data_IF_482104964833
#
_entry.id   IF_482104964833
#
_cell.length_a   1.000
_cell.length_b   1.000
_cell.length_c   1.000
_cell.angle_alpha   90.00
_cell.angle_beta   90.00
_cell.angle_gamma   90.00
#
_symmetry.space_group_name_H-M   'P 1'
#
loop_
_entity.id
_entity.type
_entity.pdbx_description
1 polymer ?
#
# COMPACT_ATOMS: atom_id res chain seq x y z
N UNK A 1 -20.67 7.09 9.26
CA UNK A 1 -19.83 7.46 7.72
C UNK A 1 -18.61 7.06 7.93
N UNK A 2 -17.53 6.33 7.60
CA UNK A 2 -16.76 6.78 7.68
C UNK A 2 -16.07 7.82 7.26
N UNK A 3 -15.06 7.83 8.15
CA UNK A 3 -14.35 9.50 8.06
C UNK A 3 -13.04 8.94 7.27
N UNK A 4 -12.48 10.01 7.00
CA UNK A 4 -11.62 10.31 5.88
C UNK A 4 -10.32 9.22 6.25
N UNK A 5 -9.45 9.29 7.53
CA UNK A 5 -8.86 8.48 8.05
C UNK A 5 -9.27 7.04 8.71
N UNK A 6 -10.35 7.12 8.78
CA UNK A 6 -10.95 5.37 8.85
C UNK A 6 -10.84 4.89 7.53
N UNK A 7 -10.67 5.47 6.47
CA UNK A 7 -10.54 4.67 4.84
C UNK A 7 -8.81 4.62 4.40
N UNK A 8 -8.05 5.71 4.62
CA UNK A 8 -7.00 5.25 5.12
C UNK A 8 -6.49 4.40 5.60
N UNK A 9 -6.62 4.02 7.17
CA UNK A 9 -6.65 2.58 7.67
C UNK A 9 -6.89 1.90 7.18
N UNK A 10 -7.90 2.12 6.37
CA UNK A 10 -8.71 0.37 5.39
C UNK A 10 -7.53 -0.11 4.31
N UNK A 11 -7.07 0.96 3.69
CA UNK A 11 -6.43 1.01 2.84
C UNK A 11 -4.70 0.09 3.57
N UNK A 12 -4.30 0.80 4.42
CA UNK A 12 -3.39 0.19 4.92
C UNK A 12 -3.69 -1.66 5.39
N UNK A 13 -4.70 -2.00 5.54
CA UNK A 13 -4.87 -3.17 5.92
C UNK A 13 -4.95 -4.31 4.61
N UNK A 14 -5.25 -3.56 3.88
CA UNK A 14 -5.68 -4.06 2.17
C UNK A 14 -4.37 -4.02 1.74
N UNK A 15 -3.38 -3.06 1.95
CA UNK A 15 -2.27 -2.92 1.23
C UNK A 15 -1.12 -4.22 1.98
N UNK A 16 -1.34 -4.13 3.27
CA UNK A 16 -0.74 -5.13 4.12
C UNK A 16 -0.78 -6.76 3.63
N UNK A 17 -2.15 -6.54 3.44
CA UNK A 17 -2.33 -8.21 3.12
C UNK A 17 -1.96 -8.35 1.65
N UNK A 18 -1.72 -7.48 0.83
CA UNK A 18 -0.97 -7.76 -0.71
C UNK A 18 0.20 -7.72 -0.47
N UNK A 19 0.87 -7.34 0.61
CA UNK A 19 2.55 -7.50 1.00
C UNK A 19 2.39 -8.47 1.72
N UNK A 20 2.02 -9.14 2.04
CA UNK A 20 1.78 -10.74 2.81
C UNK A 20 2.01 -11.35 1.92
N UNK A 21 0.66 -11.64 0.62
CA UNK A 21 0.39 -12.34 -0.35
C UNK A 21 1.96 -12.61 -0.85
N UNK A 22 2.49 -11.06 -1.27
CA UNK A 22 3.65 -11.14 -2.33
C UNK A 22 4.58 -11.37 -1.65
N UNK A 23 5.32 -11.65 0.07
CA UNK A 23 6.53 -12.12 0.44
C UNK A 23 6.23 -13.48 0.13
N UNK A 24 5.20 -14.48 0.38
CA UNK A 24 5.06 -15.52 0.31
C UNK A 24 5.27 -16.15 -1.01
N UNK A 25 4.91 -15.16 -2.27
CA UNK A 25 5.37 -15.33 -3.54
C UNK A 25 7.18 -15.31 -3.88
N UNK A 26 7.53 -14.34 -2.94
CA UNK A 26 9.07 -13.87 -3.21
C UNK A 26 9.62 -15.45 -2.35
N UNK A 27 9.02 -15.58 -1.12
CA UNK A 27 9.67 -16.68 -0.65
C UNK A 27 9.78 -18.01 -1.13
N UNK A 28 8.74 -18.46 -2.00
CA UNK A 28 8.78 -19.85 -3.15
C UNK A 28 9.15 -19.80 -3.95
N UNK A 29 9.51 -18.30 -4.67
CA UNK A 29 10.25 -18.21 -5.54
C UNK A 29 11.87 -18.12 -5.25
N UNK A 30 12.63 -17.75 -4.15
CA UNK A 30 13.94 -17.80 -3.32
C UNK A 30 13.92 -19.28 -2.82
N UNK A 31 13.18 -20.34 -2.54
CA UNK A 31 13.40 -21.41 -2.48
C UNK A 31 13.46 -22.47 -3.58
N UNK A 32 13.36 -21.97 -4.47
CA UNK A 32 14.08 -22.89 -6.21
C UNK A 32 12.69 -22.96 -7.18
N UNK A 33 11.46 -22.52 -6.09
CA UNK A 33 9.61 -23.02 -6.58
C UNK A 33 10.20 -22.12 -7.53
N UNK A 34 8.43 -22.28 -8.46
CA UNK A 34 8.04 -21.08 -9.11
C UNK A 34 6.62 -20.48 -8.40
N UNK A 35 6.46 -19.09 -8.09
CA UNK A 35 6.11 -18.67 -7.38
C UNK A 35 4.66 -18.45 -8.75
N UNK A 36 3.39 -18.10 -8.09
CA UNK A 36 2.41 -17.81 -8.62
C UNK A 36 2.57 -15.95 -9.63
N UNK A 37 2.67 -16.15 -10.60
CA UNK A 37 3.44 -15.02 -11.69
C UNK A 37 2.11 -14.30 -11.61
N UNK A 38 0.88 -14.42 -11.69
CA UNK A 38 -0.48 -13.89 -12.09
C UNK A 38 -0.48 -12.67 -10.39
N UNK A 39 -0.70 -13.77 -9.30
CA UNK A 39 -0.48 -12.77 -8.16
C UNK A 39 0.53 -11.98 -7.80
N UNK A 40 1.86 -12.08 -8.50
CA UNK A 40 2.61 -11.21 -8.35
C UNK A 40 2.77 -9.65 -9.14
N UNK A 41 1.96 -10.21 -10.45
CA UNK A 41 1.61 -8.62 -11.50
C UNK A 41 0.90 -8.39 -11.01
N UNK A 42 -0.44 -8.91 -10.69
CA UNK A 42 -1.49 -8.60 -9.91
C UNK A 42 -1.38 -7.59 -9.08
N UNK A 43 -0.34 -7.87 -8.23
CA UNK A 43 0.04 -6.88 -6.75
C UNK A 43 0.81 -5.73 -7.36
N UNK A 44 1.90 -6.07 -8.37
CA UNK A 44 2.61 -5.43 -8.94
C UNK A 44 2.09 -3.91 -9.88
N UNK A 45 1.06 -4.09 -10.35
CA UNK A 45 0.01 -3.44 -10.85
C UNK A 45 -0.32 -2.51 -9.93
N UNK A 46 -1.52 -3.25 -8.53
CA UNK A 46 -2.14 -2.94 -7.75
C UNK A 46 -0.99 -1.55 -6.98
N UNK A 47 -0.02 -1.76 -6.57
CA UNK A 47 0.94 -0.67 -5.91
C UNK A 47 1.79 -0.09 -6.23
N UNK A 48 1.67 -0.05 -7.64
CA UNK A 48 2.64 0.93 -8.89
C UNK A 48 1.23 2.04 -8.69
N UNK A 49 0.02 2.11 -9.00
CA UNK A 49 -1.13 2.79 -9.34
C UNK A 49 -1.47 3.62 -8.32
N UNK A 50 -2.27 3.07 -6.87
CA UNK A 50 -2.70 3.11 -6.27
C UNK A 50 -2.64 3.82 -4.90
N UNK A 51 -1.44 3.46 -4.73
CA UNK A 51 -0.99 4.08 -3.60
C UNK A 51 -0.83 5.80 -3.91
N UNK A 52 0.19 6.07 -4.91
CA UNK A 52 0.56 6.97 -5.24
C UNK A 52 -0.43 8.08 -6.07
N UNK A 53 -1.44 7.55 -6.55
CA UNK A 53 -2.89 8.33 -7.13
C UNK A 53 -3.84 8.58 -6.23
N UNK A 54 -3.85 7.67 -5.69
CA UNK A 54 -5.56 7.79 -4.61
C UNK A 54 -4.63 7.54 -3.12
N UNK A 55 -4.56 6.74 -2.44
CA UNK A 55 -4.04 6.96 -1.22
C UNK A 55 -3.14 8.10 -0.71
N UNK A 56 -1.58 8.43 -0.76
CA UNK A 56 -0.60 9.45 -0.89
C UNK A 56 -1.31 10.68 -0.72
N UNK A 57 -1.89 10.61 -1.73
CA UNK A 57 -2.87 12.26 -2.34
C UNK A 57 -3.92 12.96 -0.78
N UNK A 58 -4.81 11.69 -0.63
CA UNK A 58 -5.00 11.93 0.59
C UNK A 58 -4.49 12.11 2.18
N UNK A 59 -3.28 11.62 1.76
CA UNK A 59 -2.67 11.37 3.08
C UNK A 59 -1.87 13.28 3.49
N UNK A 60 -1.69 13.86 2.08
CA UNK A 60 -0.74 14.45 2.16
C UNK A 60 -1.64 16.16 2.35
N UNK A 61 -2.85 15.46 2.40
CA UNK A 61 -3.93 16.74 2.32
C UNK A 61 -4.15 16.67 3.90
N UNK A 62 -4.12 15.85 4.73
CA UNK A 62 -4.58 15.43 5.86
C UNK A 62 -3.52 15.97 6.50
N UNK A 63 -2.57 15.59 6.10
CA UNK A 63 -0.55 16.40 6.40
C UNK A 63 -1.04 18.05 7.02
N UNK A 64 -1.01 18.48 5.56
CA UNK A 64 -1.21 20.22 5.37
C UNK A 64 -2.22 20.54 6.40
N UNK A 65 -3.46 19.65 6.53
CA UNK A 65 -4.18 20.24 7.56
C UNK A 65 -4.05 20.44 8.71
N UNK A 66 -2.82 19.53 9.59
CA UNK A 66 -2.75 19.27 10.49
C UNK A 66 -1.55 20.24 10.83
N UNK A 67 -0.38 20.07 9.61
CA UNK A 67 0.21 21.53 9.75
C UNK A 67 -0.22 22.41 9.96
N UNK A 68 -1.23 22.77 9.25
CA UNK A 68 -2.11 24.37 9.43
C UNK A 68 -2.52 24.61 10.69
N UNK A 69 -3.03 23.50 11.30
CA UNK A 69 -3.50 23.38 12.87
C UNK A 69 -2.63 23.66 14.18
N UNK A 70 -2.05 22.25 13.94
CA UNK A 70 -0.72 22.27 14.94
C UNK A 70 0.44 21.94 14.40
N UNK A 71 1.10 22.79 14.14
CA UNK A 71 2.55 22.64 13.76
C UNK A 71 3.48 21.37 14.40
N UNK A 72 3.42 21.59 15.42
CA UNK A 72 4.44 20.88 16.78
C UNK A 72 3.73 19.08 16.67
N UNK A 73 2.41 19.27 16.68
CA UNK A 73 1.78 17.80 16.07
C UNK A 73 1.84 17.07 14.87
N UNK A 74 2.13 18.03 13.96
CA UNK A 74 3.22 17.56 12.50
C UNK A 74 3.85 16.81 12.88
N UNK A 75 5.07 17.11 13.54
CA UNK A 75 6.74 16.86 13.47
C UNK A 75 6.97 15.25 13.22
N UNK A 76 6.00 14.66 13.92
CA UNK A 76 6.72 13.24 13.78
C UNK A 76 6.59 12.68 12.49
N UNK A 77 5.36 13.09 11.57
CA UNK A 77 4.95 13.26 10.27
C UNK A 77 5.98 14.07 9.20
N UNK A 78 6.70 14.22 9.78
CA UNK A 78 7.35 15.83 8.82
C UNK A 78 8.67 14.42 7.88
N UNK A 79 8.22 14.20 6.77
CA UNK A 79 9.16 13.25 5.80
C UNK A 79 7.85 12.42 5.29
N UNK A 80 6.76 11.82 5.32
CA UNK A 80 6.22 10.94 4.51
C UNK A 80 5.84 11.47 3.10
N UNK A 81 5.97 12.35 2.62
CA UNK A 81 6.18 12.91 1.16
C UNK A 81 7.40 12.26 0.79
N UNK A 82 8.26 12.46 1.43
CA UNK A 82 9.79 12.00 1.16
C UNK A 82 9.85 9.98 0.87
N UNK A 83 9.18 9.61 1.79
CA UNK A 83 8.49 8.59 2.05
C UNK A 83 7.70 7.95 0.52
N UNK A 84 6.82 8.40 0.36
CA UNK A 84 5.92 8.31 -0.85
C UNK A 84 6.17 8.55 -1.93
N UNK A 85 7.24 9.59 -2.19
CA UNK A 85 8.29 9.53 -3.35
C UNK A 85 8.82 8.39 -3.40
N UNK A 86 9.77 7.55 -2.40
CA UNK A 86 10.85 6.91 -2.06
C UNK A 86 9.93 5.46 -2.65
N UNK A 87 9.03 4.94 -2.13
CA UNK A 87 8.01 3.89 -2.23
C UNK A 87 7.55 3.93 -3.75
N UNK A 88 6.90 5.05 -4.64
CA UNK A 88 6.75 5.00 -5.72
C UNK A 88 8.27 4.73 -6.80
N UNK A 89 9.20 5.44 -6.32
CA UNK A 89 10.11 4.34 -6.92
C UNK A 89 10.29 3.42 -7.23
N UNK A 90 10.58 2.34 -5.61
CA UNK A 90 10.66 1.32 -5.60
C UNK A 90 9.51 0.22 -5.88
N UNK A 91 8.13 1.08 -6.04
CA UNK A 91 6.80 -0.06 -7.06
C UNK A 91 7.41 -0.08 -8.42
N UNK A 92 8.48 1.21 -8.98
CA UNK A 92 8.92 1.09 -10.78
C UNK A 92 9.62 0.67 -10.59
N UNK A 93 10.81 0.08 -9.72
CA UNK A 93 11.68 -0.76 -9.80
C UNK A 93 11.17 -2.33 -9.73
N UNK A 94 10.04 -2.41 -8.84
CA UNK A 94 9.82 -3.41 -8.74
C UNK A 94 8.99 -3.70 -9.86
N UNK A 95 8.16 -3.28 -10.35
CA UNK A 95 7.16 -3.23 -11.44
C UNK A 95 7.66 -3.65 -12.94
N UNK A 96 8.93 -3.33 -12.92
CA UNK A 96 10.19 -3.12 -14.26
C UNK A 96 10.92 -4.75 -13.93
N UNK A 97 11.43 -5.16 -13.32
CA UNK A 97 11.48 -6.08 -12.66
C UNK A 97 10.86 -7.77 -13.08
N UNK A 98 9.17 -7.79 -12.64
CA UNK A 98 8.28 -8.12 -12.71
C UNK A 98 8.08 -8.41 -14.77
N UNK A 99 8.43 -6.86 -15.56
CA UNK A 99 8.15 -6.97 -16.72
C UNK A 99 9.49 -7.93 -17.14
N UNK A 100 10.88 -8.06 -16.89
CA UNK A 100 11.31 -8.05 -17.87
C UNK A 100 11.87 -10.01 -17.35
N UNK A 101 11.65 -10.40 -16.48
CA UNK A 101 11.07 -11.44 -15.92
C UNK A 101 10.39 -12.26 -16.74
N UNK A 102 9.49 -11.76 -16.84
CA UNK A 102 8.15 -11.71 -18.15
C UNK A 102 8.54 -12.09 -19.41
N UNK A 103 9.85 -11.56 -19.73
CA UNK A 103 10.01 -10.99 -21.26
C UNK A 103 11.28 -12.09 -21.11
N UNK A 104 11.62 -13.22 -20.63
CA UNK A 104 12.48 -14.51 -20.39
C UNK A 104 13.70 -13.37 -20.21
N UNK A 105 14.16 -12.21 -20.21
CA UNK A 105 15.35 -11.62 -20.39
C UNK A 105 16.13 -12.27 -19.17
N UNK A 106 17.58 -12.78 -19.07
CA UNK A 106 18.29 -13.15 -18.31
C UNK A 106 18.12 -12.21 -16.90
N UNK A 107 17.31 -11.89 -16.17
CA UNK A 107 16.91 -11.58 -14.96
C UNK A 107 17.72 -12.21 -13.56
N UNK A 108 18.77 -11.72 -13.03
CA UNK A 108 19.27 -12.48 -12.04
C UNK A 108 18.31 -12.71 -10.89
N UNK A 109 17.83 -13.87 -10.77
CA UNK A 109 17.10 -14.14 -9.66
C UNK A 109 17.33 -13.33 -7.89
N UNK A 110 18.81 -13.23 -7.72
CA UNK A 110 18.96 -12.45 -6.84
C UNK A 110 18.20 -10.70 -6.95
N UNK A 111 18.72 -10.46 -8.01
CA UNK A 111 18.62 -8.91 -8.10
C UNK A 111 16.93 -8.76 -8.05
N UNK A 112 15.84 -9.71 -8.90
CA UNK A 112 14.57 -9.82 -8.76
C UNK A 112 14.20 -9.33 -7.05
N UNK A 113 14.84 -10.92 -6.13
CA UNK A 113 14.33 -10.64 -5.29
C UNK A 113 14.92 -9.68 -4.01
N UNK A 114 15.79 -9.19 -4.12
CA UNK A 114 16.84 -7.97 -3.58
C UNK A 114 15.47 -6.91 -3.98
N UNK A 115 15.33 -6.38 -5.07
CA UNK A 115 14.20 -5.46 -5.93
C UNK A 115 12.60 -6.00 -4.70
N UNK A 116 12.64 -6.86 -5.21
CA UNK A 116 10.75 -6.70 -3.73
C UNK A 116 11.17 -6.95 -2.98
N UNK A 117 12.15 -7.44 -2.28
CA UNK A 117 12.36 -7.25 -0.37
C UNK A 117 12.24 -5.65 -0.17
N UNK A 118 13.44 -5.01 -0.99
CA UNK A 118 13.40 -3.55 -0.85
C UNK A 118 12.25 -2.80 -0.80
N UNK A 119 11.04 -2.85 -1.76
CA UNK A 119 9.87 -2.48 -2.21
C UNK A 119 8.94 -2.80 -0.93
N UNK A 120 8.89 -4.17 -0.27
CA UNK A 120 8.01 -4.68 0.88
C UNK A 120 8.63 -4.04 2.28
N UNK A 121 9.55 -3.97 2.18
CA UNK A 121 10.20 -3.60 3.68
C UNK A 121 9.95 -2.10 3.77
N UNK A 122 10.17 -1.70 2.31
CA UNK A 122 9.84 0.27 2.67
C UNK A 122 8.21 0.31 2.62
N UNK A 123 7.14 -0.24 2.28
CA UNK A 123 6.16 0.03 2.53
C UNK A 123 5.44 -0.18 3.62
N UNK A 124 6.03 -1.50 3.87
CA UNK A 124 6.01 -1.64 5.34
C UNK A 124 6.14 -1.26 6.79
N UNK A 125 7.64 -0.21 6.45
CA UNK A 125 7.64 0.45 7.32
C UNK A 125 7.13 1.63 7.65
N UNK A 126 6.80 2.33 6.24
CA UNK A 126 5.97 3.67 6.17
C UNK A 126 4.45 3.44 6.78
N UNK A 127 3.73 2.27 5.98
CA UNK A 127 2.38 1.85 6.85
C UNK A 127 3.17 1.70 8.44
N UNK A 128 3.67 1.69 9.21
CA UNK A 128 3.87 1.24 10.51
C UNK A 128 3.98 2.86 10.59
N UNK A 129 4.73 3.74 10.51
CA UNK A 129 5.35 5.11 11.00
C UNK A 129 3.89 5.82 11.07
N UNK A 130 3.12 5.73 9.77
CA UNK A 130 2.03 6.39 9.47
C UNK A 130 1.07 5.90 11.12
N UNK A 131 0.69 4.46 10.99
CA UNK A 131 -0.10 4.19 11.99
C UNK A 131 -0.26 4.35 13.43
N UNK A 132 1.43 4.71 13.59
CA UNK A 132 2.06 5.09 15.28
C UNK A 132 1.73 6.39 15.36
N UNK A 133 2.78 7.35 14.59
CA UNK A 133 2.68 8.74 14.41
C UNK A 133 1.69 9.79 14.07
N UNK A 134 1.37 9.40 12.43
CA UNK A 134 0.70 10.48 11.84
C UNK A 134 -1.05 10.27 12.19
N UNK A 135 -1.50 9.05 12.13
CA UNK A 135 -2.91 9.04 12.29
C UNK A 135 -3.01 9.18 13.63
N UNK A 136 -2.72 8.98 14.77
CA UNK A 136 -2.95 9.34 16.20
C UNK A 136 -2.52 10.82 16.23
N UNK A 137 -1.66 11.82 15.54
CA UNK A 137 -1.65 13.07 15.42
C UNK A 137 -2.73 13.58 15.10
N UNK A 138 -3.15 12.94 13.83
CA UNK A 138 -4.19 13.66 13.62
C UNK A 138 -5.63 13.57 13.98
N UNK A 139 -6.10 12.78 14.43
CA UNK A 139 -7.05 12.11 15.11
C UNK A 139 -6.87 13.39 16.14
N UNK A 140 -5.92 13.17 17.33
CA UNK A 140 -5.69 14.47 18.22
C UNK A 140 -5.77 15.74 17.69
N UNK A 141 -5.49 16.28 16.69
CA UNK A 141 -5.43 18.03 16.52
C UNK A 141 -6.54 18.13 15.67
N UNK A 142 -6.83 17.24 14.63
CA UNK A 142 -7.91 17.73 13.60
C UNK A 142 -9.26 17.94 14.40
N UNK A 143 -10.15 18.51 13.63
CA UNK A 143 -11.95 18.33 14.54
C UNK A 143 -12.94 17.42 13.07
N UNK A 144 -13.97 16.83 13.70
CA UNK A 144 -15.04 16.70 12.39
C UNK A 144 -14.89 17.35 11.44
N UNK A 145 -15.10 18.96 11.86
CA UNK A 145 -15.21 19.72 10.78
C UNK A 145 -14.20 19.93 9.62
N UNK A 146 -12.68 19.64 10.25
CA UNK A 146 -11.84 20.01 9.35
C UNK A 146 -11.85 18.62 8.84
N UNK A 147 -12.04 17.53 9.38
CA UNK A 147 -12.31 16.08 8.14
C UNK A 147 -13.18 15.92 7.20
N UNK A 148 -14.41 16.58 7.59
CA UNK A 148 -15.72 16.71 6.64
C UNK A 148 -15.57 17.66 5.51
N UNK A 149 -14.49 18.73 5.70
CA UNK A 149 -14.35 19.73 4.68
C UNK A 149 -13.27 19.29 3.52
N UNK A 150 -11.99 18.14 4.46
CA UNK A 150 -11.13 18.07 3.61
C UNK A 150 -11.81 16.37 2.74
N UNK A 151 -13.24 15.72 3.04
CA UNK A 151 -13.79 14.67 2.62
C UNK A 151 -14.75 15.43 1.51
N UNK A 152 -14.89 16.76 1.27
CA UNK A 152 -15.40 16.86 0.22
C UNK A 152 -15.01 17.78 -1.05
N UNK A 153 -13.46 17.53 -1.04
CA UNK A 153 -12.61 17.96 -2.30
C UNK A 153 -11.70 16.58 -2.49
N UNK A 154 -11.85 15.49 -1.54
CA UNK A 154 -11.81 14.27 -2.28
C UNK A 154 -12.11 13.93 -3.62
N UNK A 155 -11.14 13.30 -4.41
CA UNK A 155 -12.07 12.58 -5.62
C UNK A 155 -13.00 11.34 -5.26
N UNK A 156 -13.71 11.00 -6.19
CA UNK A 156 -14.45 9.88 -5.85
C UNK A 156 -13.27 8.37 -6.08
N UNK A 157 -13.27 7.84 -4.77
CA UNK A 157 -12.36 6.86 -4.12
C UNK A 157 -12.92 5.60 -4.90
N UNK A 158 -13.16 4.97 -5.94
CA UNK A 158 -13.13 3.33 -6.11
C UNK A 158 -11.91 2.86 -6.06
N UNK A 159 -11.72 2.03 -4.91
CA UNK A 159 -10.13 1.14 -4.66
C UNK A 159 -10.45 -0.43 -5.76
N UNK A 160 -9.56 -0.39 -6.72
CA UNK A 160 -9.76 -1.59 -8.03
C UNK A 160 -9.82 -3.00 -7.55
N UNK A 161 -9.25 -3.42 -6.30
CA UNK A 161 -9.54 -4.58 -6.28
C UNK A 161 -9.95 -4.64 -4.77
N UNK A 162 -10.57 -4.30 -3.83
CA UNK A 162 -11.32 -3.47 -2.59
C UNK A 162 -12.81 -3.23 -2.91
N UNK A 163 -13.14 -2.48 -4.04
CA UNK A 163 -13.92 -1.51 -4.07
C UNK A 163 -15.15 -2.00 -4.27
N UNK A 164 -16.02 -1.64 -4.91
CA UNK A 164 -17.42 -1.93 -5.18
C UNK A 164 -17.04 -2.50 -7.07
N UNK A 165 -16.37 -2.00 -7.18
CA UNK A 165 -16.44 -1.81 -8.95
C UNK A 165 -15.56 -3.37 -8.86
N UNK A 166 -16.57 -4.61 -9.82
CA UNK A 166 -15.86 -5.79 -10.02
C UNK A 166 -14.69 -6.12 -11.29
N UNK A 167 -13.48 -5.89 -10.81
CA UNK A 167 -12.73 -5.71 -11.75
C UNK A 167 -12.09 -6.61 -12.11
N UNK A 168 -12.30 -7.31 -12.94
CA UNK A 168 -11.84 -8.47 -13.77
C UNK A 168 -10.26 -8.88 -13.75
N UNK A 169 -9.64 -8.47 -13.75
CA UNK A 169 -8.16 -8.43 -13.08
C UNK A 169 -7.68 -8.78 -11.51
N UNK A 170 -8.59 -8.48 -10.83
CA UNK A 170 -8.34 -8.64 -9.43
C UNK A 170 -8.74 -9.99 -8.79
N UNK A 171 -10.07 -10.79 -9.59
CA UNK A 171 -10.32 -11.64 -8.71
C UNK A 171 -10.25 -12.99 -8.31
N UNK A 172 -9.34 -13.42 -8.52
CA UNK A 172 -8.41 -14.63 -8.51
C UNK A 172 -7.01 -13.67 -6.99
N UNK A 173 -7.16 -12.50 -7.25
CA UNK A 173 -5.82 -12.40 -5.92
C UNK A 173 -6.68 -12.04 -4.99
N UNK A 174 -7.72 -11.53 -4.86
CA UNK A 174 -8.68 -11.34 -3.69
C UNK A 174 -9.42 -12.65 -3.13
N UNK A 175 -9.67 -13.34 -4.13
CA UNK A 175 -9.78 -14.56 -3.37
C UNK A 175 -8.32 -15.37 -2.57
N UNK A 176 -7.43 -15.28 -3.04
CA UNK A 176 -6.27 -16.03 -2.29
C UNK A 176 -6.05 -15.24 -1.30
N UNK A 177 -6.50 -14.09 -1.05
CA UNK A 177 -6.02 -13.12 -0.04
C UNK A 177 -6.76 -13.65 1.33
N UNK A 178 -8.60 -13.42 0.79
CA UNK A 178 -9.39 -14.36 1.89
C UNK A 178 -9.16 -15.56 2.31
N UNK A 179 -8.78 -16.46 1.85
CA UNK A 179 -8.88 -18.09 1.93
C UNK A 179 -7.24 -17.54 2.79
N UNK A 180 -6.02 -17.23 2.47
CA UNK A 180 -5.22 -17.01 3.47
C UNK A 180 -5.43 -16.48 4.83
N UNK A 181 -6.27 -15.21 4.56
CA UNK A 181 -6.91 -14.14 5.76
C UNK A 181 -7.20 -15.52 6.76
N UNK A 182 -8.41 -16.51 6.73
CA UNK A 182 -9.19 -17.21 6.96
C UNK A 182 -8.21 -18.47 7.65
N UNK A 183 -6.74 -18.90 6.92
CA UNK A 183 -6.11 -20.21 7.39
C UNK A 183 -5.29 -19.37 8.88
N UNK A 184 -4.97 -18.08 8.81
CA UNK A 184 -3.72 -17.32 9.56
C UNK A 184 -4.58 -17.07 10.57
N UNK A 185 -6.15 -16.72 10.66
CA UNK A 185 -7.05 -16.76 12.11
C UNK A 185 -6.93 -18.29 12.27
N UNK A 186 -7.06 -19.26 12.03
CA UNK A 186 -7.46 -20.58 12.57
C UNK A 186 -5.94 -21.16 13.08
N UNK A 187 -4.75 -20.54 13.09
CA UNK A 187 -3.70 -20.93 13.72
C UNK A 187 -3.74 -19.94 14.16
N UNK A 188 -4.15 -19.12 15.07
CA UNK A 188 -4.00 -17.92 16.09
C UNK A 188 -4.93 -18.75 17.15
#
# INVERSE_FOLDING_TARGET
MANILSTLRQDHKNMTQLLDALERQIDTFAAGRQPDLDIVLAIANYVLEYPDRFHHPVEDLVLDALRQRDADAARPAEGLEREHARIGQLARDFNGAVETWMAEEPARRADFLDTARAFIAALRDHIAHEDREFFPAAEAALTPDDLDQLAKNLPDLDDPLFGAADHDSYVRLRHNILEWSADSAADS
#
